data_IF_717664944802
#
_entry.id   IF_717664944802
#
_cell.length_a   1.000
_cell.length_b   1.000
_cell.length_c   1.000
_cell.angle_alpha   90.00
_cell.angle_beta   90.00
_cell.angle_gamma   90.00
#
_symmetry.space_group_name_H-M   'P 1'
#
loop_
_entity.id
_entity.type
_entity.pdbx_description
1 polymer ?
#
# COMPACT_ATOMS: atom_id res chain seq x y z
N UNK A 1 17.69 -23.35 52.94
CA UNK A 1 16.98 -22.70 52.44
C UNK A 1 16.06 -23.34 51.81
N UNK A 2 14.46 -23.14 52.30
CA UNK A 2 13.24 -23.51 52.32
C UNK A 2 12.71 -22.95 50.72
N UNK A 3 13.74 -24.32 49.61
CA UNK A 3 12.25 -24.04 48.41
C UNK A 3 10.93 -24.61 48.92
N UNK A 4 9.98 -23.45 48.27
CA UNK A 4 8.38 -22.83 48.58
C UNK A 4 8.56 -23.34 46.75
N UNK A 5 7.67 -24.78 46.53
CA UNK A 5 7.57 -25.32 45.44
C UNK A 5 6.33 -24.85 45.01
N UNK A 6 5.85 -24.74 44.11
CA UNK A 6 4.69 -24.51 43.28
C UNK A 6 3.71 -25.80 43.73
N UNK A 7 2.08 -25.35 43.69
CA UNK A 7 1.24 -26.60 43.63
C UNK A 7 0.31 -27.04 42.33
N UNK A 8 0.57 -28.17 42.27
CA UNK A 8 -0.45 -28.35 41.20
C UNK A 8 -1.57 -27.54 40.54
N UNK A 9 -2.57 -26.84 41.96
CA UNK A 9 -3.95 -26.66 41.69
C UNK A 9 -3.24 -24.84 41.48
N UNK A 10 -2.20 -24.54 41.66
CA UNK A 10 -1.95 -22.67 41.67
C UNK A 10 -1.53 -22.77 39.96
N UNK A 11 -1.21 -23.79 39.49
CA UNK A 11 -0.79 -23.66 38.01
C UNK A 11 -2.13 -24.20 37.36
N UNK A 12 -3.14 -24.98 37.61
CA UNK A 12 -4.54 -25.24 37.11
C UNK A 12 -5.44 -23.87 36.84
N UNK A 13 -5.13 -23.08 38.32
CA UNK A 13 -6.56 -22.09 38.03
C UNK A 13 -6.02 -21.22 37.12
N UNK A 14 -4.35 -20.50 37.05
CA UNK A 14 -3.34 -19.55 36.51
C UNK A 14 -3.95 -19.99 35.13
N UNK A 15 -3.93 -21.26 34.36
CA UNK A 15 -4.22 -21.96 32.94
C UNK A 15 -5.31 -21.47 33.01
N UNK A 16 -6.35 -21.91 33.69
CA UNK A 16 -8.19 -21.39 33.70
C UNK A 16 -7.91 -20.28 33.32
N UNK A 17 -7.89 -19.36 34.22
CA UNK A 17 -7.75 -17.77 33.93
C UNK A 17 -7.18 -17.00 32.64
N UNK A 18 -6.17 -17.92 32.05
CA UNK A 18 -5.65 -17.21 30.91
C UNK A 18 -5.96 -17.86 29.69
N UNK A 19 -6.69 -18.99 30.20
CA UNK A 19 -7.45 -19.83 28.68
C UNK A 19 -8.73 -18.96 28.76
N UNK A 20 -9.94 -18.68 29.94
CA UNK A 20 -10.74 -17.69 29.69
C UNK A 20 -10.30 -16.01 29.35
N UNK A 21 -9.26 -15.86 29.74
CA UNK A 21 -8.74 -14.41 29.03
C UNK A 21 -8.68 -14.26 27.55
N UNK A 22 -7.88 -15.57 27.19
CA UNK A 22 -7.42 -15.48 25.97
C UNK A 22 -8.77 -15.82 24.71
N UNK A 23 -9.76 -16.62 25.17
CA UNK A 23 -11.23 -16.90 24.28
C UNK A 23 -11.57 -15.39 24.27
N UNK A 24 -11.80 -14.41 24.46
CA UNK A 24 -12.35 -13.34 24.56
C UNK A 24 -11.34 -12.39 23.59
N UNK A 25 -10.34 -12.36 24.10
CA UNK A 25 -8.85 -11.34 23.61
C UNK A 25 -8.43 -11.70 22.12
N UNK A 26 -8.41 -12.83 21.72
CA UNK A 26 -7.97 -13.29 20.25
C UNK A 26 -8.94 -12.82 19.49
N UNK A 27 -10.57 -12.93 19.44
CA UNK A 27 -11.21 -12.66 18.54
C UNK A 27 -10.75 -11.57 17.97
N UNK A 28 -11.33 -10.73 18.92
CA UNK A 28 -10.83 -9.55 19.19
C UNK A 28 -9.76 -8.14 18.58
N UNK A 29 -8.91 -9.28 18.97
CA UNK A 29 -7.06 -8.80 17.83
C UNK A 29 -6.71 -9.08 16.66
N UNK A 30 -7.70 -9.75 16.02
CA UNK A 30 -7.58 -10.21 15.00
C UNK A 30 -8.38 -9.88 13.84
N UNK A 31 -10.02 -8.92 14.64
CA UNK A 31 -10.37 -8.06 14.02
C UNK A 31 -9.53 -7.05 14.04
N UNK A 32 -8.97 -6.34 14.62
CA UNK A 32 -8.35 -5.35 14.78
C UNK A 32 -7.03 -5.05 14.00
N UNK A 33 -6.48 -6.07 13.24
CA UNK A 33 -5.46 -6.38 12.54
C UNK A 33 -6.56 -6.02 11.63
N UNK A 34 -7.05 -7.09 11.00
CA UNK A 34 -7.65 -6.60 9.70
C UNK A 34 -8.53 -5.10 9.19
N UNK A 35 -8.53 -4.65 10.52
CA UNK A 35 -9.06 -2.99 10.16
C UNK A 35 -7.44 -2.19 10.03
N UNK A 36 -6.55 -2.48 10.40
CA UNK A 36 -5.43 -2.29 10.66
C UNK A 36 -4.78 -2.21 8.90
N UNK A 37 -5.30 -3.32 8.62
CA UNK A 37 -4.30 -3.77 7.32
C UNK A 37 -5.49 -2.95 6.25
N UNK A 38 -6.53 -2.82 6.39
CA UNK A 38 -7.17 -1.92 5.27
C UNK A 38 -7.38 -1.03 4.60
N UNK A 39 -6.95 0.05 6.68
CA UNK A 39 -6.47 1.12 6.53
C UNK A 39 -4.97 1.35 6.06
N UNK A 40 -4.02 0.73 5.98
CA UNK A 40 -2.81 0.74 5.88
C UNK A 40 -2.49 0.74 3.87
N UNK A 41 -3.30 0.12 3.41
CA UNK A 41 -3.59 -0.24 2.10
C UNK A 41 -4.39 1.43 1.50
N UNK A 42 -5.75 1.87 2.01
CA UNK A 42 -6.54 2.79 1.86
C UNK A 42 -5.25 4.36 2.25
N UNK A 43 -4.78 4.29 3.01
CA UNK A 43 -3.33 5.72 3.27
C UNK A 43 -2.23 5.11 2.32
N UNK A 44 -2.21 4.28 2.11
CA UNK A 44 -0.97 4.03 0.95
C UNK A 44 -1.57 4.60 -0.58
N UNK A 45 -3.10 4.16 -1.10
CA UNK A 45 -3.74 4.75 -1.96
C UNK A 45 -3.91 6.05 -2.08
N UNK A 46 -4.37 6.37 -0.98
CA UNK A 46 -4.30 7.97 -0.83
C UNK A 46 -2.80 8.81 -1.03
N UNK A 47 -1.99 8.58 -0.59
CA UNK A 47 -0.71 9.07 -0.84
C UNK A 47 -0.30 8.96 -2.17
N UNK A 48 -0.54 7.70 -3.05
CA UNK A 48 -0.10 7.32 -4.35
C UNK A 48 -0.89 8.18 -5.33
N UNK A 49 -2.14 8.63 -5.03
CA UNK A 49 -3.01 9.77 -5.57
C UNK A 49 -2.48 10.76 -5.22
N UNK A 50 -2.17 11.49 -4.28
CA UNK A 50 -1.13 12.62 -4.15
C UNK A 50 0.20 13.09 -5.27
N UNK A 51 0.59 12.04 -5.19
CA UNK A 51 2.06 11.48 -5.64
C UNK A 51 1.99 11.65 -7.04
N UNK A 52 0.84 10.64 -7.59
CA UNK A 52 0.47 10.20 -9.37
C UNK A 52 -0.27 12.05 -9.49
N UNK A 53 -1.20 12.71 -9.23
CA UNK A 53 -1.57 14.09 -9.54
C UNK A 53 0.16 15.07 -9.77
N UNK A 54 0.84 14.77 -9.10
CA UNK A 54 2.06 15.65 -8.92
C UNK A 54 3.02 15.40 -10.69
N UNK A 55 3.02 14.10 -10.56
CA UNK A 55 3.66 13.69 -12.22
C UNK A 55 2.66 14.12 -13.00
N UNK A 56 1.45 14.23 -13.16
CA UNK A 56 0.36 14.31 -14.25
C UNK A 56 0.93 15.58 -14.35
N UNK A 57 0.51 16.31 -13.80
CA UNK A 57 0.76 17.91 -13.55
C UNK A 57 1.92 18.37 -13.83
N UNK A 58 2.98 17.77 -13.68
CA UNK A 58 4.62 17.96 -13.82
C UNK A 58 4.62 17.31 -15.65
N UNK A 59 4.11 16.27 -16.14
CA UNK A 59 4.11 15.93 -17.45
C UNK A 59 3.22 17.02 -18.46
N UNK A 60 2.00 17.65 -17.79
CA UNK A 60 1.37 18.38 -18.79
C UNK A 60 2.05 19.75 -19.04
N UNK A 61 2.84 20.38 -18.31
CA UNK A 61 3.24 21.84 -18.08
C UNK A 61 4.26 21.92 -18.73
N UNK A 62 5.53 20.47 -18.67
CA UNK A 62 6.59 20.19 -19.49
C UNK A 62 7.41 21.08 -18.11
N UNK A 63 6.92 20.90 -17.15
CA UNK A 63 8.21 21.54 -16.02
C UNK A 63 9.20 19.65 -15.51
N UNK A 64 10.28 20.57 -15.97
CA UNK A 64 11.26 20.01 -15.67
C UNK A 64 11.59 19.82 -13.92
N UNK A 65 12.48 18.95 -13.45
CA UNK A 65 12.74 18.85 -11.84
C UNK A 65 11.40 19.18 -10.85
N UNK A 66 10.70 18.26 -11.17
CA UNK A 66 9.32 18.70 -10.07
C UNK A 66 9.13 17.66 -9.44
N UNK A 67 9.17 16.35 -9.88
CA UNK A 67 9.01 14.94 -9.15
C UNK A 67 10.92 14.07 -9.32
N UNK A 68 10.97 13.41 -8.49
CA UNK A 68 11.75 12.52 -8.26
C UNK A 68 11.60 11.40 -9.20
N UNK A 69 11.65 11.43 -10.22
CA UNK A 69 11.48 10.64 -11.40
C UNK A 69 12.32 9.17 -11.38
N UNK A 70 13.79 9.23 -11.38
CA UNK A 70 14.58 8.24 -11.13
C UNK A 70 14.85 7.46 -10.11
N UNK A 71 14.13 7.95 -8.65
CA UNK A 71 13.92 7.78 -7.44
C UNK A 71 14.97 7.21 -6.11
N UNK A 72 16.22 8.31 -7.04
CA UNK A 72 17.16 8.38 -6.05
C UNK A 72 17.30 9.66 -4.88
N UNK A 73 16.01 10.29 -4.55
CA UNK A 73 15.59 11.19 -3.15
C UNK A 73 16.10 12.76 -4.06
N UNK A 74 16.58 12.71 -4.74
CA UNK A 74 16.95 14.23 -5.07
C UNK A 74 15.98 14.58 -6.47
N UNK A 75 15.37 15.66 -6.54
CA UNK A 75 14.71 16.20 -7.35
C UNK A 75 15.86 17.17 -8.54
N UNK A 76 16.21 16.77 -9.69
CA UNK A 76 17.21 17.47 -10.33
C UNK A 76 16.90 17.52 -11.90
N UNK A 77 17.80 17.61 -13.12
CA UNK A 77 17.81 17.73 -14.24
C UNK A 77 18.08 16.18 -14.32
N UNK A 78 18.30 15.27 -13.78
CA UNK A 78 18.60 13.87 -14.03
C UNK A 78 17.35 13.24 -14.34
N UNK A 79 15.87 13.90 -13.52
CA UNK A 79 14.53 13.42 -13.63
C UNK A 79 13.57 13.87 -15.28
N UNK A 80 14.35 14.66 -15.48
CA UNK A 80 13.42 15.50 -16.81
C UNK A 80 13.26 14.73 -17.74
N UNK A 81 14.21 13.63 -18.62
CA UNK A 81 14.34 13.07 -19.71
C UNK A 81 13.40 12.08 -19.66
N UNK A 82 12.66 11.64 -18.84
CA UNK A 82 11.63 10.67 -18.63
C UNK A 82 10.07 11.45 -18.64
N UNK A 83 9.78 12.36 -18.16
CA UNK A 83 8.03 12.64 -18.00
C UNK A 83 7.58 13.14 -19.39
N UNK A 84 8.75 13.80 -20.30
CA UNK A 84 8.04 14.65 -21.41
C UNK A 84 7.26 13.49 -22.58
N UNK A 85 8.09 12.65 -22.31
CA UNK A 85 8.05 11.44 -23.39
C UNK A 85 7.10 10.46 -22.95
N UNK A 86 6.44 10.25 -21.79
CA UNK A 86 5.65 8.91 -21.49
C UNK A 86 4.20 9.07 -21.45
N UNK A 87 3.49 8.55 -22.51
CA UNK A 87 2.24 8.33 -22.16
C UNK A 87 1.46 7.98 -20.77
N UNK A 88 0.10 8.43 -20.83
CA UNK A 88 -0.34 8.19 -19.32
C UNK A 88 -0.32 7.11 -18.89
N UNK A 89 -0.31 5.93 -19.73
CA UNK A 89 -0.39 4.72 -19.61
C UNK A 89 1.17 4.17 -18.71
N UNK A 90 2.36 5.03 -18.67
CA UNK A 90 3.62 4.42 -18.41
C UNK A 90 3.78 5.23 -17.09
N UNK A 91 3.11 6.20 -16.80
CA UNK A 91 3.34 7.02 -15.61
C UNK A 91 3.14 6.10 -14.26
N UNK A 92 2.46 5.24 -13.98
CA UNK A 92 1.95 4.89 -13.24
C UNK A 92 3.32 3.30 -12.92
N UNK A 93 3.29 2.96 -13.78
CA UNK A 93 4.65 2.32 -13.78
C UNK A 93 5.77 2.60 -13.41
N UNK A 94 6.38 4.00 -13.63
CA UNK A 94 7.44 4.66 -13.98
C UNK A 94 7.61 4.83 -11.70
N UNK A 95 6.12 5.22 -11.75
CA UNK A 95 5.54 5.75 -10.17
C UNK A 95 6.53 4.93 -9.87
N UNK A 96 5.85 3.56 -9.65
CA UNK A 96 5.84 2.22 -9.13
C UNK A 96 7.35 2.10 -8.80
N UNK A 97 8.43 2.18 -10.08
CA UNK A 97 9.67 2.04 -9.84
C UNK A 97 10.67 2.96 -8.84
N UNK A 98 10.23 4.22 -9.20
CA UNK A 98 10.75 5.01 -8.02
C UNK A 98 10.37 5.13 -7.42
N UNK A 99 8.73 4.91 -6.88
CA UNK A 99 8.67 4.95 -5.40
C UNK A 99 9.41 3.21 -4.93
N UNK A 100 9.41 2.40 -4.94
CA UNK A 100 9.82 1.12 -4.71
C UNK A 100 11.74 1.60 -4.51
N UNK A 101 12.27 2.63 -5.49
CA UNK A 101 13.57 2.25 -5.50
C UNK A 101 14.37 3.55 -4.36
N UNK A 102 12.40 4.46 -4.11
CA UNK A 102 13.11 5.30 -2.65
C UNK A 102 12.85 4.63 -1.42
N UNK A 103 12.65 3.15 -1.51
CA UNK A 103 12.43 2.66 -0.30
C UNK A 103 13.17 1.22 -0.40
N UNK A 104 14.17 1.22 -1.24
CA UNK A 104 15.50 0.40 -0.95
C UNK A 104 14.76 -1.24 -1.69
N UNK A 105 13.70 -0.94 -2.00
CA UNK A 105 13.15 -2.35 -3.04
C UNK A 105 11.30 -2.59 -2.90
N UNK A 106 11.07 -3.00 -3.66
CA UNK A 106 9.59 -3.59 -3.68
C UNK A 106 8.91 -4.02 -2.68
N UNK A 107 7.85 -2.62 -2.29
CA UNK A 107 6.74 -3.13 -1.04
C UNK A 107 5.71 -4.06 -1.47
N UNK A 108 5.35 -5.00 -0.36
CA UNK A 108 4.40 -5.72 -0.78
C UNK A 108 3.16 -5.65 0.17
N UNK A 109 2.19 -6.87 -0.20
CA UNK A 109 0.87 -6.55 0.47
C UNK A 109 0.98 -6.86 2.01
N UNK A 110 -0.09 -5.80 2.50
CA UNK A 110 -0.20 -6.49 3.95
C UNK A 110 -0.52 -7.60 4.12
N UNK A 111 -1.08 -8.39 3.31
CA UNK A 111 -1.79 -9.95 3.75
C UNK A 111 -1.02 -10.59 2.71
N UNK A 112 -0.10 -10.45 1.65
CA UNK A 112 0.46 -11.64 0.87
C UNK A 112 2.03 -11.34 0.71
N UNK A 113 3.25 -12.22 1.01
CA UNK A 113 4.60 -11.93 0.91
C UNK A 113 4.99 -12.18 -0.63
N UNK A 114 3.91 -11.89 -1.12
CA UNK A 114 4.26 -12.21 -3.05
C UNK A 114 3.76 -11.82 -3.73
N UNK A 115 3.05 -10.76 -3.39
CA UNK A 115 2.06 -9.78 -4.21
C UNK A 115 2.58 -8.20 -3.92
N UNK A 116 3.10 -7.46 -5.24
CA UNK A 116 3.21 -6.20 -4.66
C UNK A 116 2.04 -5.56 -4.38
N UNK A 117 2.23 -4.12 -3.05
CA UNK A 117 1.40 -3.34 -2.80
C UNK A 117 0.79 -2.27 -3.97
N UNK A 118 1.64 -2.01 -4.86
CA UNK A 118 1.52 -1.45 -5.90
C UNK A 118 1.49 -2.21 -6.90
N UNK A 119 0.59 -1.95 -8.38
CA UNK A 119 0.57 -2.92 -9.62
C UNK A 119 0.07 -1.96 -10.93
N UNK A 120 0.12 -2.31 -12.03
CA UNK A 120 -0.39 -1.50 -13.29
C UNK A 120 -1.35 -3.01 -13.80
N UNK A 121 -2.43 -2.76 -14.39
CA UNK A 121 -3.36 -3.52 -14.46
C UNK A 121 -4.97 -3.38 -15.24
N UNK A 122 -5.63 -4.18 -14.61
CA UNK A 122 -7.16 -4.16 -15.29
C UNK A 122 -7.60 -4.07 -13.66
N UNK A 123 -8.59 -3.57 -13.52
CA UNK A 123 -8.85 -3.21 -12.29
C UNK A 123 -9.58 -4.76 -11.66
N UNK A 124 -9.32 -5.03 -10.20
CA UNK A 124 -9.66 -6.06 -9.74
C UNK A 124 -9.41 -7.17 -9.51
N UNK A 125 -8.42 -7.18 -10.26
CA UNK A 125 -6.85 -8.46 -11.26
C UNK A 125 -6.46 -9.31 -9.62
N UNK A 126 -5.57 -7.95 -8.54
CA UNK A 126 -5.17 -8.58 -8.01
C UNK A 126 -6.05 -8.36 -6.21
N UNK A 127 -6.04 -9.34 -5.47
CA UNK A 127 -6.80 -8.94 -4.02
C UNK A 127 -5.41 -8.58 -3.12
N UNK A 128 -5.64 -7.89 -2.21
CA UNK A 128 -4.44 -7.01 -1.24
C UNK A 128 -3.58 -6.26 -1.87
N UNK A 129 -3.95 -5.56 -3.03
CA UNK A 129 -3.37 -4.79 -3.40
C UNK A 129 -4.12 -3.73 -4.14
N UNK A 130 -2.86 -2.41 -4.79
CA UNK A 130 -3.66 -1.15 -4.98
C UNK A 130 -3.39 -1.53 -6.77
N UNK A 131 -4.25 -1.02 -7.43
CA UNK A 131 -4.11 -1.68 -9.27
C UNK A 131 -4.41 0.12 -9.62
N UNK A 132 -3.34 0.38 -10.63
CA UNK A 132 -3.54 1.36 -11.23
C UNK A 132 -3.71 1.11 -12.64
N UNK A 133 -5.42 1.69 -13.36
CA UNK A 133 -5.85 1.46 -14.62
C UNK A 133 -6.16 3.03 -15.07
N UNK A 134 -6.27 2.93 -16.76
CA UNK A 134 -6.53 3.50 -17.57
C UNK A 134 -8.01 4.24 -17.27
N UNK A 135 -8.33 5.31 -17.71
CA UNK A 135 -9.59 5.95 -17.46
C UNK A 135 -9.83 6.88 -18.50
N UNK A 136 -11.04 7.24 -18.66
CA UNK A 136 -11.72 8.50 -19.55
C UNK A 136 -10.93 8.54 -20.56
N UNK A 137 -10.49 7.49 -21.21
CA UNK A 137 -9.52 7.35 -23.19
C UNK A 137 -8.47 8.04 -23.20
N UNK A 138 -7.30 7.98 -22.18
CA UNK A 138 -6.08 7.91 -21.33
C UNK A 138 -5.99 9.43 -20.91
N UNK A 139 -7.09 9.82 -20.38
CA UNK A 139 -6.98 11.20 -19.81
C UNK A 139 -6.63 11.29 -17.96
N UNK A 140 -6.75 9.90 -17.36
CA UNK A 140 -6.51 9.99 -16.36
C UNK A 140 -6.31 8.46 -15.99
N UNK A 141 -5.68 8.39 -14.84
CA UNK A 141 -5.88 6.94 -13.48
C UNK A 141 -7.02 7.09 -12.96
N UNK A 142 -7.14 5.83 -12.76
CA UNK A 142 -8.13 5.11 -11.63
C UNK A 142 -7.23 4.26 -10.76
N UNK A 143 -7.38 4.42 -9.65
CA UNK A 143 -6.47 3.44 -8.53
C UNK A 143 -7.76 2.92 -7.38
N UNK A 144 -7.33 1.94 -7.58
CA UNK A 144 -8.62 1.15 -7.05
C UNK A 144 -7.68 0.01 -5.32
N UNK A 145 -7.80 0.26 -4.44
CA UNK A 145 -7.57 -0.88 -3.45
C UNK A 145 -8.14 -1.83 -2.92
N UNK A 146 -7.90 -3.01 -2.89
CA UNK A 146 -8.50 -4.28 -2.64
C UNK A 146 -8.12 -4.76 -1.62
N UNK A 147 -8.84 -5.18 -0.61
CA UNK A 147 -8.52 -6.52 0.64
C UNK A 147 -8.34 -8.04 0.21
N UNK A 148 -7.88 -8.58 0.72
CA UNK A 148 -7.74 -10.19 0.80
C UNK A 148 -8.54 -10.76 0.00
N UNK A 149 -10.11 -10.11 0.11
CA UNK A 149 -11.34 -10.84 -0.34
C UNK A 149 -11.66 -10.47 -1.59
N UNK A 150 -11.08 -9.49 -2.32
CA UNK A 150 -11.56 -8.56 -3.15
C UNK A 150 -12.39 -7.35 -2.88
N UNK A 151 -12.37 -7.01 -2.22
CA UNK A 151 -13.39 -6.21 -1.50
C UNK A 151 -13.60 -4.54 -1.77
N UNK A 152 -13.37 -3.66 -2.60
CA UNK A 152 -12.55 -2.21 -2.50
C UNK A 152 -12.86 -1.76 -1.46
N UNK A 153 -11.97 -0.85 -1.08
CA UNK A 153 -10.90 -0.48 0.51
C UNK A 153 -11.26 1.39 0.07
N UNK A 154 -10.55 0.79 -1.40
CA UNK A 154 -10.32 2.97 -1.67
C UNK A 154 -10.67 2.58 -3.52
N UNK A 155 -11.25 3.64 -3.86
CA UNK A 155 -11.38 3.75 -5.42
C UNK A 155 -11.33 5.43 -5.71
N UNK A 156 -10.53 5.61 -6.46
CA UNK A 156 -10.91 7.62 -6.64
C UNK A 156 -9.75 6.89 -8.18
N UNK A 157 -9.91 8.32 -8.54
CA UNK A 157 -9.05 8.88 -9.98
C UNK A 157 -8.26 10.38 -10.32
N UNK A 158 -7.21 10.10 -10.66
CA UNK A 158 -6.53 11.69 -10.93
C UNK A 158 -6.78 11.47 -12.63
N UNK A 159 -6.99 12.85 -12.68
CA UNK A 159 -7.59 13.10 -14.35
C UNK A 159 -6.53 14.56 -14.36
N UNK A 160 -6.59 14.77 -16.04
CA UNK A 160 -6.02 16.02 -16.24
C UNK A 160 -7.06 16.54 -17.38
N UNK A 161 -7.53 17.72 -17.09
CA UNK A 161 -8.24 18.05 -17.73
C UNK A 161 -8.07 19.14 -18.75
#
# INVERSE_FOLDING_TARGET
ANEKGFTLIELMIVVAIIGILAAIAIPNFLGMQEKAKRRSIEEAATSAKAELHSWLDARIRGEEGVVDANGDGIVDATDDTALSGWDIDEIPAQWIIAFNAKRGGTVWSPWFNDVNLFNVGDLGDIDGAITFSRVNGGRGILIEALDKGGNVVYKDSVSVD
#
